data_IF_000174311379
#
_entry.id   IF_000174311379
#
_cell.length_a   1.000
_cell.length_b   1.000
_cell.length_c   1.000
_cell.angle_alpha   90.00
_cell.angle_beta   90.00
_cell.angle_gamma   90.00
#
_symmetry.space_group_name_H-M   'P 1'
#
loop_
_entity.id
_entity.type
_entity.pdbx_description
1 polymer ?
#
# COMPACT_ATOMS: atom_id res chain seq x y z
N UNK A 1 -43.23 -8.67 -40.43
CA UNK A 1 -42.06 -8.13 -40.32
C UNK A 1 -42.31 -7.27 -39.19
N UNK A 2 -42.12 -7.33 -37.97
CA UNK A 2 -42.40 -6.36 -36.70
C UNK A 2 -41.70 -5.04 -37.18
N UNK A 3 -42.28 -4.04 -36.93
CA UNK A 3 -41.74 -2.57 -37.00
C UNK A 3 -42.19 -1.98 -35.46
N UNK A 4 -41.19 -1.09 -35.02
CA UNK A 4 -40.96 -0.59 -34.07
C UNK A 4 -40.96 0.81 -34.12
N UNK A 5 -41.98 1.44 -33.86
CA UNK A 5 -42.59 2.42 -33.45
C UNK A 5 -42.12 3.74 -32.28
N UNK A 6 -41.64 4.49 -32.99
CA UNK A 6 -41.19 5.51 -31.73
C UNK A 6 -42.76 5.95 -31.17
N UNK A 7 -42.67 5.98 -29.71
CA UNK A 7 -43.60 6.31 -28.63
C UNK A 7 -43.85 8.07 -28.73
N UNK A 8 -42.49 8.98 -29.10
CA UNK A 8 -42.48 10.39 -29.17
C UNK A 8 -43.07 11.12 -30.73
N UNK A 9 -42.63 10.30 -31.90
CA UNK A 9 -43.26 10.51 -32.66
C UNK A 9 -43.81 9.46 -33.76
N UNK A 10 -44.59 9.57 -34.67
CA UNK A 10 -44.67 8.33 -35.56
C UNK A 10 -44.03 7.35 -36.47
N UNK A 11 -42.78 7.86 -36.58
CA UNK A 11 -41.89 6.89 -37.13
C UNK A 11 -41.76 5.55 -36.52
N UNK A 12 -41.61 4.91 -37.88
CA UNK A 12 -41.56 3.66 -37.49
C UNK A 12 -40.33 2.66 -38.62
N UNK A 13 -39.48 2.04 -37.45
CA UNK A 13 -38.15 1.44 -37.69
C UNK A 13 -37.90 -0.17 -37.53
N UNK A 14 -37.42 -0.49 -39.02
CA UNK A 14 -37.20 -2.27 -39.04
C UNK A 14 -36.33 -2.56 -38.03
N UNK A 15 -35.83 -2.24 -37.21
CA UNK A 15 -35.08 -2.76 -35.56
C UNK A 15 -34.88 -1.41 -34.70
N UNK A 16 -34.79 -2.42 -33.34
CA UNK A 16 -34.67 -1.76 -32.03
C UNK A 16 -33.40 -0.70 -31.90
N UNK A 17 -32.64 -1.23 -32.73
CA UNK A 17 -31.27 -0.46 -32.39
C UNK A 17 -31.26 1.18 -33.67
N UNK A 18 -32.30 0.76 -34.62
CA UNK A 18 -32.60 2.55 -34.99
C UNK A 18 -33.49 3.13 -34.40
N UNK A 19 -34.50 2.59 -34.34
CA UNK A 19 -35.58 2.83 -33.06
C UNK A 19 -34.63 3.87 -31.90
N UNK A 20 -34.33 3.39 -31.37
CA UNK A 20 -33.27 3.96 -30.40
C UNK A 20 -31.76 4.72 -31.34
N UNK A 21 -31.59 4.50 -31.72
CA UNK A 21 -30.77 6.32 -32.24
C UNK A 21 -31.60 7.26 -32.38
N UNK A 22 -32.86 6.69 -33.50
CA UNK A 22 -33.52 7.62 -33.76
C UNK A 22 -33.99 8.47 -32.42
N UNK A 23 -34.32 7.90 -31.75
CA UNK A 23 -35.08 8.61 -30.25
C UNK A 23 -34.15 9.43 -29.43
N UNK A 24 -33.08 9.16 -29.56
CA UNK A 24 -31.77 9.71 -29.15
C UNK A 24 -31.38 10.79 -29.50
N UNK A 25 -31.31 10.98 -30.74
CA UNK A 25 -30.96 12.17 -31.58
C UNK A 25 -31.60 12.83 -31.88
N UNK A 26 -33.34 12.77 -32.07
CA UNK A 26 -34.58 13.66 -32.21
C UNK A 26 -35.22 13.81 -30.98
N UNK A 27 -34.73 12.76 -29.71
CA UNK A 27 -35.74 13.42 -28.61
C UNK A 27 -34.85 13.22 -27.51
N UNK A 28 -33.59 13.59 -28.05
CA UNK A 28 -32.70 13.97 -26.23
C UNK A 28 -32.62 13.22 -25.49
N UNK A 29 -33.34 11.95 -25.25
CA UNK A 29 -33.30 11.07 -24.12
C UNK A 29 -31.44 10.67 -23.90
N UNK A 30 -31.27 10.92 -22.53
CA UNK A 30 -30.19 11.04 -21.83
C UNK A 30 -30.02 9.35 -21.58
N UNK A 31 -29.24 8.57 -22.58
CA UNK A 31 -28.39 7.38 -22.07
C UNK A 31 -26.75 7.20 -22.60
N UNK A 32 -26.16 6.91 -22.02
CA UNK A 32 -24.78 7.01 -22.00
C UNK A 32 -24.23 6.61 -23.66
N UNK A 33 -24.01 7.00 -24.32
CA UNK A 33 -23.58 6.75 -25.55
C UNK A 33 -22.21 6.60 -25.43
N UNK A 34 -21.60 5.20 -25.85
CA UNK A 34 -19.95 5.19 -25.72
C UNK A 34 -19.46 6.62 -26.50
N UNK A 35 -18.85 7.17 -26.19
CA UNK A 35 -18.36 8.21 -27.06
C UNK A 35 -17.09 7.65 -27.27
N UNK A 36 -16.78 7.76 -28.56
CA UNK A 36 -14.79 7.78 -29.10
C UNK A 36 -14.08 8.94 -28.46
N UNK A 37 -13.45 9.00 -27.64
CA UNK A 37 -12.66 9.94 -27.69
C UNK A 37 -10.96 10.27 -28.47
N UNK A 38 -10.84 11.53 -28.87
CA UNK A 38 -9.83 11.86 -29.61
C UNK A 38 -8.24 11.56 -28.81
N UNK A 39 -7.28 11.10 -29.25
CA UNK A 39 -6.56 11.50 -28.44
C UNK A 39 -5.33 12.36 -28.64
N UNK A 40 -5.78 13.39 -29.81
CA UNK A 40 -5.00 14.39 -30.16
C UNK A 40 -5.33 15.50 -29.22
N UNK A 41 -6.49 15.62 -28.56
CA UNK A 41 -7.45 16.81 -28.34
C UNK A 41 -8.64 16.58 -27.40
N UNK A 42 -8.61 15.27 -27.07
CA UNK A 42 -9.73 14.94 -25.64
C UNK A 42 -10.69 14.94 -26.36
N UNK A 43 -11.64 15.50 -27.56
CA UNK A 43 -12.69 15.86 -27.94
C UNK A 43 -13.73 14.16 -27.86
N UNK A 44 -14.79 14.17 -27.76
CA UNK A 44 -15.43 13.16 -27.72
C UNK A 44 -16.57 13.06 -28.89
N UNK A 45 -16.45 12.16 -29.63
CA UNK A 45 -17.33 11.83 -30.81
C UNK A 45 -18.39 10.60 -30.83
N UNK A 46 -19.32 10.77 -31.35
CA UNK A 46 -20.37 9.79 -31.05
C UNK A 46 -20.01 8.73 -31.80
N UNK A 47 -18.78 8.89 -32.92
CA UNK A 47 -18.82 7.19 -33.65
C UNK A 47 -17.29 6.89 -33.94
N UNK A 48 -16.98 6.07 -34.73
CA UNK A 48 -15.49 5.95 -35.03
C UNK A 48 -15.05 6.43 -36.18
N UNK A 49 -16.04 6.52 -37.05
CA UNK A 49 -16.09 7.20 -38.34
C UNK A 49 -15.92 9.26 -38.40
N UNK A 50 -16.96 9.15 -37.28
CA UNK A 50 -16.52 10.68 -37.06
C UNK A 50 -15.31 11.11 -36.40
N UNK A 51 -14.75 10.11 -35.59
CA UNK A 51 -13.46 10.10 -34.80
C UNK A 51 -12.52 10.26 -35.73
N UNK A 52 -12.53 9.37 -37.62
CA UNK A 52 -11.52 9.53 -38.50
C UNK A 52 -11.68 10.58 -39.46
N UNK A 53 -13.08 11.35 -39.47
CA UNK A 53 -13.30 12.62 -39.96
C UNK A 53 -12.39 13.99 -39.28
N UNK A 54 -12.94 13.96 -37.64
CA UNK A 54 -12.67 14.98 -36.79
C UNK A 54 -10.60 14.93 -37.26
N UNK A 55 -10.43 13.75 -37.29
CA UNK A 55 -8.48 13.67 -38.00
C UNK A 55 -8.31 14.15 -38.86
N UNK A 56 -8.89 13.83 -39.56
CA UNK A 56 -8.28 14.61 -40.95
C UNK A 56 -8.37 16.18 -40.87
N UNK A 57 -10.14 16.65 -40.56
CA UNK A 57 -10.34 17.88 -40.60
C UNK A 57 -9.97 18.82 -39.91
N UNK A 58 -9.84 18.37 -38.36
CA UNK A 58 -8.96 19.22 -37.92
C UNK A 58 -7.80 19.53 -36.98
N UNK A 59 -7.28 17.73 -37.53
CA UNK A 59 -5.75 17.51 -36.95
C UNK A 59 -4.89 17.68 -38.47
N UNK A 60 -5.62 17.94 -39.55
CA UNK A 60 -4.73 17.61 -40.84
C UNK A 60 -4.41 16.58 -40.79
N UNK A 61 -4.96 15.19 -40.74
CA UNK A 61 -4.46 14.33 -40.68
C UNK A 61 -4.73 13.22 -41.58
N UNK A 62 -4.29 12.65 -42.77
CA UNK A 62 -5.23 11.65 -43.24
C UNK A 62 -5.19 10.32 -43.19
N UNK A 63 -6.05 9.66 -43.05
CA UNK A 63 -6.23 8.36 -42.52
C UNK A 63 -5.82 7.32 -43.38
N UNK A 64 -4.27 6.79 -43.73
CA UNK A 64 -3.93 6.11 -44.71
C UNK A 64 -4.39 4.75 -44.13
N UNK A 65 -4.90 3.98 -45.46
CA UNK A 65 -5.20 2.55 -45.44
C UNK A 65 -4.34 1.67 -46.79
N UNK A 66 -4.23 0.30 -46.10
CA UNK A 66 -3.37 -0.26 -47.37
C UNK A 66 -4.19 -1.39 -47.18
N UNK A 67 -4.45 -2.12 -48.45
CA UNK A 67 -5.04 -3.70 -48.44
C UNK A 67 -4.19 -5.11 -49.14
N UNK A 68 -4.38 -5.81 -48.20
CA UNK A 68 -3.02 -7.19 -49.01
C UNK A 68 -4.37 -8.18 -48.66
N UNK A 69 -3.30 -9.15 -49.62
CA UNK A 69 -4.03 -11.00 -49.67
C UNK A 69 -2.70 -11.21 -49.15
N UNK A 70 -3.25 -12.44 -48.48
CA UNK A 70 -2.30 -13.77 -48.11
C UNK A 70 -3.13 -14.80 -48.27
N UNK A 71 -2.11 -15.55 -48.71
CA UNK A 71 -2.72 -17.16 -49.37
C UNK A 71 -2.87 -18.24 -48.30
N UNK A 72 -2.71 -17.65 -46.83
CA UNK A 72 -2.96 -18.56 -45.65
C UNK A 72 -3.19 -17.52 -44.40
N UNK A 73 -4.04 -17.54 -42.75
CA UNK A 73 -4.08 -17.11 -41.80
C UNK A 73 -2.49 -17.06 -41.08
N UNK A 74 -1.96 -17.88 -41.52
CA UNK A 74 -0.28 -17.97 -40.98
C UNK A 74 0.60 -16.90 -41.81
N UNK A 75 0.56 -17.12 -43.17
CA UNK A 75 1.43 -15.52 -43.43
C UNK A 75 0.47 -14.08 -43.01
N UNK A 76 -0.67 -13.88 -43.22
CA UNK A 76 -0.84 -13.13 -42.22
C UNK A 76 -0.26 -12.83 -40.80
N UNK A 77 -0.16 -13.89 -40.15
CA UNK A 77 0.44 -13.51 -38.73
C UNK A 77 1.83 -12.90 -38.62
N UNK A 78 2.48 -13.93 -39.45
CA UNK A 78 4.14 -13.16 -40.00
C UNK A 78 4.24 -11.68 -40.33
N UNK A 79 3.33 -11.69 -41.40
CA UNK A 79 3.41 -10.07 -41.58
C UNK A 79 2.92 -9.34 -40.35
N UNK A 80 1.90 -9.52 -40.01
CA UNK A 80 1.35 -9.03 -38.58
C UNK A 80 2.75 -8.45 -37.85
N UNK A 81 3.10 -9.73 -37.34
CA UNK A 81 4.54 -9.66 -36.07
C UNK A 81 5.40 -8.73 -36.83
N UNK A 82 5.77 -8.84 -38.16
CA UNK A 82 6.59 -7.84 -39.23
C UNK A 82 6.18 -6.52 -38.56
N UNK A 83 5.00 -5.69 -38.96
CA UNK A 83 4.75 -4.88 -38.39
C UNK A 83 4.55 -4.87 -37.21
N UNK A 84 4.53 -5.39 -35.82
CA UNK A 84 4.53 -4.99 -34.48
C UNK A 84 6.24 -4.45 -34.03
N UNK A 85 6.51 -5.44 -34.30
CA UNK A 85 8.17 -5.14 -34.81
C UNK A 85 8.50 -3.51 -35.00
N UNK A 86 8.10 -3.50 -36.50
CA UNK A 86 8.82 -1.71 -36.96
C UNK A 86 7.83 -0.91 -36.23
N UNK A 87 6.34 -0.95 -35.56
CA UNK A 87 5.54 -0.10 -35.16
C UNK A 87 5.81 0.21 -33.93
N UNK A 88 6.44 -0.87 -33.11
CA UNK A 88 6.55 -0.83 -31.70
C UNK A 88 4.83 -1.36 -31.06
N UNK A 89 4.36 -1.57 -31.72
CA UNK A 89 3.04 -1.54 -31.77
C UNK A 89 2.33 -2.90 -31.87
N UNK A 90 1.52 -3.74 -30.49
CA UNK A 90 0.72 -4.60 -30.71
C UNK A 90 -0.62 -4.61 -31.00
N UNK A 91 -1.21 -5.54 -32.22
CA UNK A 91 -2.78 -5.16 -32.45
C UNK A 91 -3.37 -6.62 -32.10
N UNK A 92 -4.29 -6.41 -31.00
CA UNK A 92 -4.86 -7.38 -30.46
C UNK A 92 -6.39 -7.59 -30.86
N UNK A 93 -6.59 -8.56 -30.61
CA UNK A 93 -8.23 -9.18 -30.56
C UNK A 93 -9.35 -8.99 -29.69
N UNK A 94 -9.51 -8.06 -29.42
CA UNK A 94 -10.24 -7.84 -28.22
C UNK A 94 -12.18 -8.32 -28.02
N UNK A 95 -12.17 -8.82 -29.25
CA UNK A 95 -13.85 -9.18 -29.42
C UNK A 95 -14.22 -10.34 -30.49
N UNK A 96 -14.79 -11.18 -30.06
CA UNK A 96 -15.20 -12.53 -31.19
C UNK A 96 -15.22 -11.77 -32.64
N UNK A 97 -14.90 -13.26 -33.60
CA UNK A 97 -14.93 -13.10 -35.04
C UNK A 97 -16.22 -12.59 -34.99
N UNK A 98 -16.53 -12.34 -36.18
CA UNK A 98 -18.19 -12.17 -36.70
C UNK A 98 -18.18 -13.26 -38.38
N UNK A 99 -19.35 -13.35 -38.45
CA UNK A 99 -20.19 -13.80 -39.51
C UNK A 99 -19.77 -13.11 -40.59
N UNK A 100 -19.24 -13.21 -42.00
CA UNK A 100 -18.84 -12.18 -43.41
C UNK A 100 -20.21 -12.52 -44.26
N UNK A 101 -20.60 -11.53 -44.81
CA UNK A 101 -21.98 -12.21 -45.75
C UNK A 101 -21.87 -13.04 -46.76
N UNK A 102 -20.84 -13.67 -46.65
CA UNK A 102 -20.25 -15.02 -48.06
C UNK A 102 -20.13 -16.02 -47.41
N UNK A 103 -20.42 -16.23 -46.20
CA UNK A 103 -19.87 -17.73 -45.23
C UNK A 103 -18.34 -17.41 -44.82
N UNK A 104 -17.95 -16.61 -45.27
CA UNK A 104 -16.22 -16.36 -44.52
C UNK A 104 -16.37 -15.71 -43.09
N UNK A 105 -15.51 -15.47 -42.26
CA UNK A 105 -15.18 -15.43 -40.98
C UNK A 105 -14.15 -13.62 -41.39
N UNK A 106 -15.06 -12.66 -40.67
CA UNK A 106 -14.33 -11.25 -40.21
C UNK A 106 -14.27 -11.12 -38.49
N UNK A 107 -12.66 -10.59 -38.86
CA UNK A 107 -11.78 -10.93 -37.28
C UNK A 107 -11.04 -9.15 -36.86
N UNK A 108 -11.25 -8.29 -36.59
CA UNK A 108 -10.52 -7.43 -36.02
C UNK A 108 -9.49 -7.41 -34.85
N UNK A 109 -8.65 -6.98 -35.16
CA UNK A 109 -7.46 -6.38 -34.11
C UNK A 109 -7.50 -4.98 -34.10
N UNK A 110 -7.33 -4.08 -32.67
CA UNK A 110 -7.00 -2.96 -32.82
C UNK A 110 -5.87 -2.95 -31.96
N UNK A 111 -4.82 -1.72 -32.17
CA UNK A 111 -4.02 -1.37 -31.30
C UNK A 111 -3.72 -1.34 -29.92
N UNK A 112 -3.18 -2.02 -29.23
CA UNK A 112 -3.30 -2.48 -28.00
C UNK A 112 -3.54 -1.35 -26.82
N UNK A 113 -2.99 -0.46 -27.31
CA UNK A 113 -2.92 0.77 -26.47
C UNK A 113 -3.87 1.78 -26.83
N UNK A 114 -5.22 1.43 -27.60
CA UNK A 114 -6.31 1.60 -28.12
C UNK A 114 -7.50 1.57 -26.65
N UNK A 115 -8.18 2.61 -26.56
CA UNK A 115 -9.43 2.15 -25.91
C UNK A 115 -9.07 2.56 -24.16
N UNK A 116 -10.08 2.78 -23.30
CA UNK A 116 -9.88 2.77 -21.84
C UNK A 116 -9.63 1.53 -20.69
N UNK A 117 -8.76 2.18 -19.88
CA UNK A 117 -8.72 1.32 -19.01
C UNK A 117 -9.63 1.32 -18.08
N UNK A 118 -10.19 -0.29 -17.84
CA UNK A 118 -11.04 -0.02 -16.96
C UNK A 118 -10.49 -1.25 -15.85
N UNK A 119 -11.11 -0.89 -14.48
CA UNK A 119 -11.00 -1.03 -13.55
C UNK A 119 -11.39 -2.76 -13.34
N UNK A 120 -10.71 -3.44 -12.69
CA UNK A 120 -11.27 -4.97 -12.69
C UNK A 120 -11.02 -5.26 -10.61
N UNK A 121 -11.97 -5.27 -9.84
CA UNK A 121 -12.04 -6.29 -8.81
C UNK A 121 -11.86 -4.77 -7.57
N UNK A 122 -12.69 -4.78 -6.44
CA UNK A 122 -12.61 -3.74 -5.82
C UNK A 122 -11.40 -2.98 -5.34
N UNK A 123 -10.31 -2.43 -5.90
CA UNK A 123 -9.66 -1.47 -5.71
C UNK A 123 -8.45 -2.04 -4.63
N UNK A 124 -8.51 -3.03 -4.02
CA UNK A 124 -7.61 -3.41 -3.01
C UNK A 124 -5.65 -4.12 -3.25
N UNK A 125 -5.55 -3.89 -4.77
CA UNK A 125 -4.59 -4.09 -5.51
C UNK A 125 -4.37 -3.01 -5.66
N UNK A 126 -2.97 -2.11 -5.16
CA UNK A 126 -2.45 -1.34 -5.63
C UNK A 126 -2.24 -1.08 -7.68
N UNK A 127 -2.01 -0.22 -7.91
CA UNK A 127 -1.77 -0.38 -9.69
C UNK A 127 -0.35 -0.69 -9.18
N UNK A 128 0.28 -1.40 -10.70
CA UNK A 128 1.54 -1.46 -10.67
C UNK A 128 2.05 -0.06 -11.36
N UNK A 129 3.39 0.41 -10.55
CA UNK A 129 3.95 1.48 -10.86
C UNK A 129 3.85 2.11 -12.08
N UNK A 130 4.17 0.87 -13.42
CA UNK A 130 4.14 1.58 -14.78
C UNK A 130 2.55 1.81 -15.44
N UNK A 131 1.15 2.03 -14.47
CA UNK A 131 -0.09 2.79 -14.88
C UNK A 131 -0.80 0.78 -15.88
N UNK A 132 -1.23 1.64 -16.85
CA UNK A 132 -2.21 0.98 -17.86
C UNK A 132 -1.44 1.95 -19.16
N UNK A 133 -1.38 0.97 -20.39
CA UNK A 133 -0.63 0.98 -21.02
C UNK A 133 -1.89 1.58 -22.12
N UNK A 134 -3.11 1.44 -21.84
CA UNK A 134 -4.10 2.50 -22.44
C UNK A 134 -4.41 4.11 -22.07
N UNK A 135 -4.07 4.51 -23.91
CA UNK A 135 -4.02 6.01 -23.84
C UNK A 135 -5.38 6.63 -23.92
N UNK A 136 -6.58 5.72 -22.96
CA UNK A 136 -7.50 6.32 -22.28
C UNK A 136 -8.55 7.43 -23.66
N UNK A 137 -8.08 6.59 -24.77
CA UNK A 137 -8.56 7.14 -26.13
C UNK A 137 -8.82 6.10 -27.27
N UNK A 138 -9.32 7.11 -28.39
CA UNK A 138 -9.02 5.91 -29.49
C UNK A 138 -7.76 5.67 -30.48
N UNK A 139 -7.01 5.20 -30.63
CA UNK A 139 -6.44 4.98 -32.01
C UNK A 139 -6.53 4.49 -33.00
N UNK A 140 -6.84 5.14 -34.47
CA UNK A 140 -7.48 4.90 -35.67
C UNK A 140 -6.41 3.77 -35.79
N UNK A 141 -5.19 3.15 -36.07
CA UNK A 141 -4.78 2.11 -36.31
C UNK A 141 -5.27 0.69 -35.95
N UNK A 142 -6.18 0.02 -37.09
CA UNK A 142 -6.56 -1.24 -36.64
C UNK A 142 -6.40 -2.52 -37.88
N UNK A 143 -6.34 -3.60 -38.10
CA UNK A 143 -6.30 -4.42 -39.16
C UNK A 143 -8.06 -4.81 -38.66
N UNK A 144 -8.19 -5.39 -40.27
CA UNK A 144 -9.86 -5.50 -40.36
C UNK A 144 -9.21 -6.85 -41.26
N UNK A 145 -9.38 -7.67 -41.08
CA UNK A 145 -8.91 -9.08 -41.37
C UNK A 145 -10.74 -10.37 -41.81
N UNK A 146 -10.60 -10.09 -42.97
CA UNK A 146 -11.39 -11.28 -43.87
C UNK A 146 -10.30 -12.51 -44.18
N UNK A 147 -11.15 -13.85 -44.14
CA UNK A 147 -11.16 -15.26 -44.21
C UNK A 147 -12.02 -15.91 -44.86
N UNK A 148 -11.94 -16.15 -46.22
CA UNK A 148 -12.70 -16.62 -46.91
C UNK A 148 -13.01 -18.29 -46.64
N UNK A 149 -14.29 -18.82 -47.30
CA UNK A 149 -14.20 -20.46 -47.20
C UNK A 149 -12.87 -20.97 -47.70
N UNK A 150 -12.35 -20.65 -48.86
CA UNK A 150 -10.97 -21.44 -49.54
C UNK A 150 -9.53 -21.21 -48.19
N UNK A 151 -10.18 -20.46 -47.40
CA UNK A 151 -8.54 -20.16 -46.42
C UNK A 151 -8.06 -18.85 -47.15
N UNK A 152 -8.25 -18.30 -47.63
CA UNK A 152 -7.62 -17.05 -48.13
C UNK A 152 -8.04 -15.81 -47.33
N UNK A 153 -7.29 -14.84 -46.80
CA UNK A 153 -7.38 -13.45 -46.34
C UNK A 153 -7.20 -12.61 -46.94
N UNK A 154 -7.67 -11.58 -46.59
CA UNK A 154 -7.56 -10.22 -47.32
C UNK A 154 -7.53 -9.33 -46.12
N UNK A 155 -6.99 -8.38 -45.90
CA UNK A 155 -6.44 -7.34 -44.52
C UNK A 155 -6.51 -6.34 -45.40
N UNK A 156 -7.82 -5.38 -44.71
CA UNK A 156 -7.72 -3.87 -44.65
C UNK A 156 -6.80 -3.30 -43.54
N UNK A 157 -5.52 -2.81 -43.43
CA UNK A 157 -4.86 -2.23 -42.36
C UNK A 157 -5.34 -0.73 -42.53
N UNK A 158 -5.83 -0.06 -41.59
CA UNK A 158 -5.40 1.46 -41.16
C UNK A 158 -3.93 1.86 -40.45
N UNK A 159 -3.13 1.76 -40.79
CA UNK A 159 -1.77 2.17 -41.03
C UNK A 159 -1.68 3.43 -39.80
N UNK A 160 -2.36 4.35 -40.01
CA UNK A 160 -2.27 5.98 -39.07
C UNK A 160 -2.46 5.71 -37.34
N UNK A 161 -0.76 5.65 -37.17
CA UNK A 161 -0.62 5.61 -35.72
C UNK A 161 -0.51 6.29 -35.15
N UNK A 162 -0.96 8.01 -34.75
CA UNK A 162 -0.11 9.35 -34.51
C UNK A 162 -0.77 9.39 -32.73
N UNK A 163 0.25 8.21 -32.69
CA UNK A 163 1.01 8.22 -30.95
C UNK A 163 1.65 9.54 -30.29
N UNK A 164 1.55 10.71 -29.59
CA UNK A 164 2.14 11.25 -28.69
C UNK A 164 3.21 10.99 -28.10
N UNK A 165 4.44 11.55 -27.67
CA UNK A 165 5.44 11.11 -26.73
C UNK A 165 5.07 10.51 -25.45
N UNK A 166 3.75 11.06 -25.01
CA UNK A 166 3.48 10.66 -23.45
C UNK A 166 2.38 9.29 -23.82
N UNK A 167 2.24 9.51 -24.60
CA UNK A 167 1.93 8.09 -24.78
C UNK A 167 2.63 6.81 -24.97
N UNK A 168 3.90 7.17 -25.07
CA UNK A 168 4.95 5.74 -25.41
C UNK A 168 6.23 6.06 -23.94
N UNK A 169 5.43 6.78 -23.20
CA UNK A 169 6.08 6.61 -21.98
C UNK A 169 6.77 5.28 -21.39
N UNK A 170 8.04 5.17 -20.99
CA UNK A 170 8.69 4.17 -20.22
C UNK A 170 8.78 4.40 -18.87
N UNK A 171 9.03 2.99 -18.37
CA UNK A 171 10.15 3.23 -16.78
C UNK A 171 11.12 3.92 -17.02
N UNK A 172 11.82 3.60 -18.21
CA UNK A 172 13.23 4.54 -17.98
C UNK A 172 13.47 6.41 -18.10
N UNK A 173 12.22 6.44 -18.76
CA UNK A 173 11.34 8.09 -19.24
C UNK A 173 11.18 8.58 -17.90
N UNK A 174 10.31 7.68 -17.12
CA UNK A 174 9.78 8.41 -15.72
C UNK A 174 11.17 8.54 -14.98
N UNK A 175 12.26 7.94 -14.98
CA UNK A 175 13.59 7.54 -14.30
C UNK A 175 14.59 8.69 -14.68
N UNK A 176 14.42 9.40 -15.87
CA UNK A 176 15.24 10.54 -16.75
C UNK A 176 14.34 11.33 -16.50
N UNK A 177 13.12 11.57 -16.23
CA UNK A 177 12.26 12.88 -16.09
C UNK A 177 12.39 12.84 -14.44
N UNK A 178 12.78 12.35 -13.35
CA UNK A 178 13.04 12.42 -12.29
C UNK A 178 14.17 12.93 -12.11
N UNK A 179 15.42 12.37 -12.94
CA UNK A 179 16.63 12.79 -12.57
C UNK A 179 16.94 14.61 -13.05
N UNK A 180 16.03 14.43 -14.41
CA UNK A 180 16.50 15.68 -15.18
C UNK A 180 15.96 16.73 -14.54
N UNK A 181 14.32 17.06 -13.76
CA UNK A 181 13.83 17.94 -13.22
C UNK A 181 14.11 17.83 -11.62
N UNK A 182 15.10 16.86 -11.33
CA UNK A 182 15.42 16.91 -10.10
C UNK A 182 14.13 16.88 -9.02
N UNK A 183 13.67 16.16 -9.42
CA UNK A 183 12.07 15.85 -8.73
C UNK A 183 12.42 14.62 -7.88
N UNK A 184 13.46 15.28 -6.47
CA UNK A 184 14.23 14.27 -5.29
C UNK A 184 12.52 13.55 -4.56
N UNK A 185 12.68 12.68 -4.73
CA UNK A 185 11.56 11.82 -4.31
C UNK A 185 11.54 11.76 -2.11
N UNK A 186 12.56 12.35 -2.24
CA UNK A 186 12.81 11.82 -0.60
C UNK A 186 12.99 12.57 0.30
N UNK A 187 11.87 14.41 0.43
CA UNK A 187 12.23 15.57 1.31
C UNK A 187 14.02 15.79 1.35
N UNK A 188 14.56 15.52 0.70
CA UNK A 188 16.48 16.09 1.14
C UNK A 188 16.42 17.46 0.98
N UNK A 189 16.39 18.59 1.02
CA UNK A 189 16.42 19.63 1.43
C UNK A 189 17.99 20.27 1.06
N UNK A 190 19.05 18.88 1.87
CA UNK A 190 20.09 19.57 1.84
C UNK A 190 21.35 18.24 1.53
N UNK A 191 22.46 18.74 1.01
CA UNK A 191 23.73 17.79 1.07
C UNK A 191 23.71 17.01 2.90
N UNK A 192 23.86 17.63 3.35
CA UNK A 192 23.79 17.49 5.04
C UNK A 192 22.56 16.91 5.55
N UNK A 193 22.51 15.94 6.14
CA UNK A 193 20.98 14.93 6.26
C UNK A 193 20.53 16.12 7.28
N UNK A 194 21.41 16.46 8.63
CA UNK A 194 21.27 17.16 9.92
C UNK A 194 20.30 17.93 9.50
N UNK A 195 21.63 18.75 8.73
CA UNK A 195 20.50 20.28 7.97
C UNK A 195 19.46 20.42 7.11
N UNK A 196 19.10 18.89 6.35
CA UNK A 196 17.94 18.64 5.76
C UNK A 196 16.93 18.46 6.60
N UNK A 197 16.90 17.82 7.76
CA UNK A 197 16.09 17.76 8.75
C UNK A 197 15.98 18.68 9.18
N UNK A 198 16.98 19.59 9.58
CA UNK A 198 16.30 21.16 10.24
C UNK A 198 15.32 21.77 9.29
N UNK A 199 15.75 21.94 8.26
CA UNK A 199 15.19 22.76 7.28
C UNK A 199 13.83 22.33 7.20
N UNK A 200 13.90 21.03 6.83
CA UNK A 200 12.08 20.41 6.71
C UNK A 200 11.54 20.44 8.25
N UNK A 201 11.79 20.52 9.13
CA UNK A 201 10.99 21.06 10.53
C UNK A 201 10.79 22.55 10.98
N UNK A 202 11.94 23.01 10.42
CA UNK A 202 11.57 24.46 10.56
C UNK A 202 10.40 24.89 9.20
N UNK A 203 10.48 24.61 8.45
CA UNK A 203 9.62 24.82 7.06
C UNK A 203 7.63 24.46 7.40
N UNK A 204 7.98 23.27 8.53
CA UNK A 204 6.71 22.91 9.13
C UNK A 204 6.12 23.47 10.19
N UNK A 205 7.09 23.75 11.61
CA UNK A 205 7.01 24.35 12.82
C UNK A 205 5.98 25.60 12.39
N UNK A 206 6.10 26.67 11.38
CA UNK A 206 5.46 27.64 11.46
C UNK A 206 4.30 27.73 10.52
N UNK A 207 3.73 26.26 10.27
CA UNK A 207 2.63 26.29 10.17
C UNK A 207 1.46 26.05 11.28
N UNK A 208 -0.14 26.26 10.55
CA UNK A 208 -1.29 26.35 11.24
C UNK A 208 -1.33 24.78 11.87
N UNK A 209 -1.56 24.18 10.64
CA UNK A 209 -1.26 22.45 10.87
C UNK A 209 -0.05 21.70 11.22
N UNK A 210 0.72 22.74 11.53
CA UNK A 210 2.15 21.81 12.21
C UNK A 210 2.12 20.38 12.55
N UNK A 211 2.43 19.39 11.81
CA UNK A 211 2.29 17.87 12.25
C UNK A 211 3.57 18.20 13.46
N UNK A 212 4.73 19.19 13.95
CA UNK A 212 5.98 19.21 14.51
C UNK A 212 5.47 19.30 15.95
N UNK A 213 5.45 18.56 17.05
CA UNK A 213 4.76 18.09 18.64
C UNK A 213 6.35 18.71 19.53
N UNK A 214 7.25 17.90 18.84
CA UNK A 214 8.37 18.04 19.49
C UNK A 214 9.43 18.15 18.86
N UNK A 215 10.92 18.67 19.05
CA UNK A 215 12.03 18.44 18.09
C UNK A 215 13.10 18.84 19.02
N UNK A 216 13.91 18.13 19.22
CA UNK A 216 14.93 18.48 19.80
C UNK A 216 16.40 17.65 18.57
N UNK A 217 17.16 19.20 18.22
CA UNK A 217 18.21 18.72 17.50
C UNK A 217 19.03 18.20 17.64
N UNK A 218 20.22 17.50 17.00
CA UNK A 218 21.71 17.59 17.06
C UNK A 218 22.71 18.32 17.17
N UNK A 219 23.72 18.39 18.19
CA UNK A 219 24.12 19.79 18.50
C UNK A 219 23.45 20.82 19.67
N UNK A 220 21.99 20.74 19.89
CA UNK A 220 21.35 21.86 20.88
C UNK A 220 21.82 21.03 22.17
N UNK A 221 22.05 21.97 22.96
CA UNK A 221 22.15 21.65 24.55
C UNK A 221 21.52 22.75 25.53
N UNK A 222 19.98 22.34 25.70
CA UNK A 222 19.37 23.27 26.94
C UNK A 222 18.49 22.54 27.78
N UNK A 223 19.18 22.60 29.01
CA UNK A 223 18.85 21.87 30.20
C UNK A 223 17.30 22.42 30.96
N UNK A 224 17.07 23.80 30.56
CA UNK A 224 15.49 24.13 30.52
C UNK A 224 14.46 23.79 29.54
N UNK A 225 14.43 23.37 28.36
CA UNK A 225 14.03 22.72 27.58
C UNK A 225 14.00 21.58 27.16
N UNK A 226 15.19 20.53 27.64
CA UNK A 226 15.22 18.74 27.26
C UNK A 226 16.37 19.05 28.48
N UNK A 227 15.40 18.82 29.68
CA UNK A 227 16.27 18.18 30.92
C UNK A 227 16.44 16.66 30.37
N UNK A 228 18.11 16.55 30.89
CA UNK A 228 18.78 15.33 30.56
C UNK A 228 19.26 14.79 29.67
N UNK A 229 18.97 15.42 28.27
CA UNK A 229 19.51 15.20 26.79
C UNK A 229 20.43 16.20 26.59
N UNK A 230 21.75 14.95 25.92
CA UNK A 230 22.80 16.17 25.87
C UNK A 230 22.97 16.02 24.44
N UNK A 231 23.70 17.29 23.49
CA UNK A 231 24.34 17.72 22.69
C UNK A 231 23.98 16.59 21.44
N UNK A 232 24.29 15.59 21.46
CA UNK A 232 24.35 14.61 20.45
C UNK A 232 23.36 13.54 20.28
N UNK A 233 21.79 14.15 21.51
CA UNK A 233 20.67 13.19 21.11
C UNK A 233 19.88 13.75 20.33
N UNK A 234 18.79 13.17 20.19
CA UNK A 234 17.99 13.76 19.01
C UNK A 234 16.61 12.91 19.21
N UNK A 235 15.62 13.99 19.10
CA UNK A 235 13.87 13.81 19.32
C UNK A 235 13.47 14.38 18.67
N UNK A 236 12.10 13.64 17.97
CA UNK A 236 11.66 14.48 17.13
C UNK A 236 10.32 13.64 17.05
N UNK A 237 8.83 14.31 17.28
CA UNK A 237 7.88 13.69 18.03
C UNK A 237 6.87 14.53 16.82
N UNK A 238 6.00 13.63 16.02
CA UNK A 238 5.18 14.06 14.82
C UNK A 238 3.52 13.43 14.91
N UNK A 239 2.75 14.52 15.15
CA UNK A 239 1.53 14.43 15.64
C UNK A 239 0.66 15.53 14.61
N UNK A 240 0.20 14.58 13.19
CA UNK A 240 -0.91 15.57 12.38
C UNK A 240 -2.36 16.11 12.81
N UNK A 241 -3.28 16.98 12.80
CA UNK A 241 -4.24 17.21 13.39
C UNK A 241 -5.63 16.35 13.70
N UNK A 242 -5.17 15.40 12.28
CA UNK A 242 -6.36 13.94 12.08
C UNK A 242 -5.63 13.15 13.36
N UNK A 243 -4.23 12.80 13.62
CA UNK A 243 -3.45 11.60 14.46
C UNK A 243 -3.73 12.62 15.70
N UNK A 244 -3.99 13.96 16.18
CA UNK A 244 -4.55 14.40 17.41
C UNK A 244 -6.08 14.04 17.26
N UNK A 245 -6.50 14.25 16.70
CA UNK A 245 -8.22 14.10 16.60
C UNK A 245 -7.82 12.23 17.36
N UNK A 246 -7.76 11.67 16.35
CA UNK A 246 -7.68 10.03 16.84
C UNK A 246 -7.30 9.53 18.00
N UNK A 247 -6.45 10.08 18.96
CA UNK A 247 -5.94 10.06 19.87
C UNK A 247 -6.62 10.91 20.72
N UNK A 248 -7.53 11.65 20.86
CA UNK A 248 -8.36 11.90 21.81
C UNK A 248 -9.51 11.52 22.04
N UNK A 249 -10.29 11.03 20.93
CA UNK A 249 -10.82 9.91 20.49
C UNK A 249 -11.07 8.58 20.69
N UNK A 250 -9.81 7.77 20.76
CA UNK A 250 -9.46 6.35 20.97
C UNK A 250 -8.88 6.08 22.14
N UNK A 251 -7.74 7.03 22.82
CA UNK A 251 -6.61 7.37 23.24
C UNK A 251 -7.59 6.09 24.85
N UNK A 252 -8.45 6.59 25.27
CA UNK A 252 -9.04 6.28 26.37
C UNK A 252 -9.11 4.75 26.71
N UNK A 253 -9.24 4.10 25.74
CA UNK A 253 -9.44 2.59 26.00
C UNK A 253 -8.29 2.23 25.44
N UNK A 254 -7.51 1.81 24.68
CA UNK A 254 -6.78 1.41 23.93
C UNK A 254 -5.50 1.79 23.90
N UNK A 255 -4.01 1.55 24.24
CA UNK A 255 -2.89 2.40 23.34
C UNK A 255 -2.29 1.16 23.17
N UNK A 256 -1.72 1.26 22.19
CA UNK A 256 -0.16 0.04 22.34
C UNK A 256 0.96 1.33 21.46
N UNK A 257 2.19 0.72 22.27
CA UNK A 257 3.38 1.60 21.75
C UNK A 257 4.22 0.57 21.09
N UNK A 258 4.88 0.63 20.31
CA UNK A 258 5.78 -0.10 19.50
C UNK A 258 7.12 0.42 18.96
N UNK A 259 8.62 -0.09 18.82
CA UNK A 259 9.72 0.26 18.49
C UNK A 259 9.60 -0.50 17.24
N UNK A 260 10.08 0.25 16.12
CA UNK A 260 10.51 -0.46 14.94
C UNK A 260 12.37 -0.22 14.92
N UNK A 261 13.02 -1.14 15.81
CA UNK A 261 14.29 -0.76 16.01
C UNK A 261 15.47 -1.46 14.79
N UNK A 262 16.36 -0.92 14.16
CA UNK A 262 17.45 -0.67 13.16
C UNK A 262 16.20 -0.53 11.84
N UNK A 263 15.51 0.40 11.40
CA UNK A 263 15.40 0.83 10.24
C UNK A 263 16.44 1.76 9.61
N UNK A 264 17.27 1.67 9.77
CA UNK A 264 17.83 3.07 9.10
C UNK A 264 19.40 2.77 9.01
N UNK A 265 20.50 3.70 8.59
CA UNK A 265 21.90 3.29 8.61
C UNK A 265 22.39 4.00 9.45
N UNK A 266 21.79 4.88 10.53
CA UNK A 266 21.95 5.91 11.49
C UNK A 266 21.59 5.60 12.46
N UNK A 267 21.37 4.45 12.81
CA UNK A 267 20.81 3.90 14.42
C UNK A 267 19.52 4.66 14.71
N UNK A 268 18.88 5.85 14.17
CA UNK A 268 17.85 5.74 15.18
C UNK A 268 16.50 4.56 15.21
N UNK A 269 15.91 4.86 16.20
CA UNK A 269 14.60 4.40 16.47
C UNK A 269 13.23 4.93 16.35
N UNK A 270 12.11 3.88 15.53
CA UNK A 270 10.96 4.99 15.59
C UNK A 270 10.11 4.21 16.10
N UNK A 271 9.44 4.61 17.46
CA UNK A 271 8.63 4.24 18.43
C UNK A 271 6.53 4.95 17.57
N UNK A 272 6.02 4.32 17.56
CA UNK A 272 4.75 4.56 17.03
C UNK A 272 3.73 4.36 18.11
N UNK A 273 3.23 5.16 18.66
CA UNK A 273 1.70 4.82 19.55
C UNK A 273 0.56 5.13 18.69
N UNK A 274 -0.03 3.34 18.58
CA UNK A 274 -1.21 3.42 18.06
C UNK A 274 -2.58 3.43 19.26
N UNK A 275 -3.87 4.12 18.43
CA UNK A 275 -4.71 3.73 19.06
C UNK A 275 -5.66 2.84 18.64
N UNK A 276 -6.52 1.52 19.27
CA UNK A 276 -7.54 1.11 18.75
C UNK A 276 -8.75 1.34 18.69
N UNK A 277 -9.67 1.16 17.33
CA UNK A 277 -10.94 1.02 17.30
C UNK A 277 -11.44 0.31 16.65
N UNK A 278 -12.39 -0.66 17.50
CA UNK A 278 -12.82 -1.62 17.23
C UNK A 278 -12.41 -3.04 16.21
N UNK A 279 -10.81 -3.40 16.27
CA UNK A 279 -10.06 -4.11 15.85
C UNK A 279 -9.71 -3.41 14.65
N UNK A 280 -9.21 -2.06 14.59
CA UNK A 280 -8.18 -1.83 13.65
C UNK A 280 -7.22 -1.05 14.23
N UNK A 281 -6.06 -0.70 13.93
CA UNK A 281 -4.86 0.06 14.73
C UNK A 281 -4.96 1.59 13.63
N UNK A 282 -4.90 2.12 14.40
CA UNK A 282 -4.13 3.82 13.73
C UNK A 282 -3.53 4.16 14.79
N UNK A 283 -1.84 4.63 13.61
CA UNK A 283 -0.89 5.33 14.46
C UNK A 283 -1.21 6.95 14.85
N UNK A 284 -1.32 6.72 16.09
CA UNK A 284 -1.84 8.67 16.43
C UNK A 284 -0.78 9.39 16.49
N UNK A 285 0.68 8.60 17.15
CA UNK A 285 2.09 9.58 16.96
C UNK A 285 3.35 8.78 16.68
N UNK A 286 4.03 9.77 16.41
CA UNK A 286 5.12 8.78 16.31
C UNK A 286 6.93 10.04 16.37
N UNK A 287 7.52 8.78 17.05
CA UNK A 287 8.75 9.43 17.87
C UNK A 287 9.60 8.75 17.01
N UNK A 288 10.85 9.20 16.96
CA UNK A 288 11.94 9.46 15.86
C UNK A 288 13.04 9.51 17.34
N UNK A 289 13.91 8.86 17.49
CA UNK A 289 15.17 9.23 18.70
C UNK A 289 15.94 8.46 18.08
N UNK A 290 17.14 8.64 18.20
CA UNK A 290 18.81 7.62 18.56
C UNK A 290 18.72 7.22 20.31
N UNK A 291 17.56 7.84 21.16
CA UNK A 291 18.26 7.31 22.82
C UNK A 291 16.60 6.66 23.00
N UNK A 292 16.58 5.61 23.52
CA UNK A 292 15.68 4.76 24.16
C UNK A 292 14.87 4.91 25.47
N UNK A 293 16.14 5.47 26.07
CA UNK A 293 15.51 5.53 27.89
C UNK A 293 14.66 6.24 28.87
N UNK A 294 13.75 6.36 29.67
CA UNK A 294 12.86 6.99 30.30
C UNK A 294 12.92 8.08 30.12
N UNK A 295 14.28 9.28 29.62
CA UNK A 295 14.44 10.63 29.60
C UNK A 295 13.74 11.19 28.41
N UNK A 296 14.14 10.24 27.55
CA UNK A 296 13.88 11.18 26.20
C UNK A 296 12.46 9.85 26.18
N UNK A 297 11.78 9.21 26.32
CA UNK A 297 10.43 9.11 26.38
C UNK A 297 9.41 9.85 27.10
N UNK A 298 10.22 9.98 28.01
CA UNK A 298 9.51 11.05 29.01
C UNK A 298 8.85 12.60 28.52
N UNK A 299 10.03 13.09 28.01
CA UNK A 299 9.91 14.79 27.12
C UNK A 299 8.97 14.42 25.88
N UNK A 300 9.01 13.09 25.04
CA UNK A 300 8.11 12.69 23.96
C UNK A 300 6.47 12.80 24.59
N UNK A 301 6.55 11.69 25.36
CA UNK A 301 5.57 11.83 25.87
C UNK A 301 4.68 13.28 26.96
N UNK A 302 5.30 13.93 27.68
CA UNK A 302 5.09 15.14 28.06
C UNK A 302 4.56 16.15 26.90
N UNK A 303 5.40 16.18 25.67
CA UNK A 303 4.51 17.12 24.75
C UNK A 303 3.83 16.23 24.05
N UNK A 304 3.42 14.99 23.98
CA UNK A 304 1.93 14.65 23.76
C UNK A 304 0.95 15.29 24.64
N UNK A 305 1.32 14.68 25.51
CA UNK A 305 0.16 15.25 26.99
C UNK A 305 -0.03 16.55 26.49
N UNK A 306 0.20 17.40 26.19
CA UNK A 306 0.01 19.05 26.09
C UNK A 306 -0.92 18.97 25.12
N UNK A 307 -1.03 18.09 24.38
CA UNK A 307 -1.94 17.88 22.83
C UNK A 307 -3.36 17.16 23.28
N UNK A 308 -3.67 16.49 24.35
CA UNK A 308 -4.26 15.58 24.70
C UNK A 308 -4.41 15.22 26.12
N UNK A 309 -5.63 14.55 26.53
CA UNK A 309 -5.90 13.94 27.95
C UNK A 309 -6.18 12.95 27.95
N UNK A 310 -5.45 12.09 27.62
CA UNK A 310 -5.25 10.86 27.75
C UNK A 310 -5.75 10.04 29.24
N UNK A 311 -5.87 8.59 29.14
CA UNK A 311 -6.58 7.64 30.76
C UNK A 311 -6.53 6.52 29.47
N UNK A 312 -5.67 5.82 29.29
CA UNK A 312 -5.91 4.43 28.56
C UNK A 312 -6.49 3.74 29.56
N UNK A 313 -7.29 3.00 29.64
CA UNK A 313 -8.37 1.42 30.15
C UNK A 313 -6.76 0.79 29.58
N UNK A 314 -6.52 0.06 28.84
CA UNK A 314 -5.01 -0.58 28.69
C UNK A 314 -4.00 -0.21 27.48
N UNK A 315 -2.89 -0.56 28.49
CA UNK A 315 -1.53 0.47 27.67
C UNK A 315 -0.81 -0.79 27.29
N UNK A 316 -0.90 -1.42 25.79
CA UNK A 316 -0.01 -2.38 25.54
C UNK A 316 1.40 -2.02 25.07
N UNK A 317 2.81 -2.23 25.52
CA UNK A 317 4.40 -2.20 25.96
C UNK A 317 5.05 -2.77 24.87
N UNK A 318 5.83 -2.33 24.62
CA UNK A 318 7.10 -3.89 24.00
C UNK A 318 7.56 -4.22 25.68
N UNK A 319 8.40 -5.25 26.03
CA UNK A 319 8.98 -5.55 27.11
C UNK A 319 10.26 -5.02 27.84
N UNK A 320 10.02 -3.42 27.12
CA UNK A 320 11.25 -3.01 27.74
C UNK A 320 10.35 -1.61 29.45
N UNK A 321 11.12 -1.87 30.52
CA UNK A 321 10.22 -1.18 31.22
C UNK A 321 10.67 0.26 31.12
N UNK A 322 11.71 1.06 30.09
CA UNK A 322 11.53 2.33 30.13
C UNK A 322 10.29 3.22 29.28
N UNK A 323 9.43 2.40 28.59
CA UNK A 323 8.20 3.21 27.82
C UNK A 323 7.21 2.85 29.18
N UNK A 324 7.33 1.77 29.68
CA UNK A 324 5.90 1.81 30.99
C UNK A 324 6.51 2.76 31.99
N UNK A 325 7.41 2.78 32.28
CA UNK A 325 7.75 4.45 33.60
C UNK A 325 7.97 5.73 33.08
N UNK A 326 8.25 5.90 31.48
CA UNK A 326 8.13 7.10 30.81
C UNK A 326 6.40 7.47 31.05
N UNK A 327 5.83 6.47 30.52
CA UNK A 327 4.22 6.46 30.86
C UNK A 327 4.15 6.83 31.73
N UNK A 328 4.23 6.14 32.84
CA UNK A 328 3.56 6.23 34.48
C UNK A 328 4.12 7.51 34.90
N UNK A 329 4.95 8.29 34.62
CA UNK A 329 5.45 9.03 34.80
C UNK A 329 4.53 10.40 34.54
N UNK A 330 4.33 10.12 33.03
CA UNK A 330 3.61 11.55 32.82
C UNK A 330 2.00 11.32 32.71
N UNK A 331 1.40 10.14 32.46
CA UNK A 331 -0.15 10.23 31.95
C UNK A 331 -0.28 8.91 33.62
N UNK A 332 0.47 8.56 34.16
CA UNK A 332 -0.09 8.08 35.41
C UNK A 332 -0.17 6.53 35.13
N UNK A 333 -0.83 5.27 36.09
CA UNK A 333 -0.84 4.35 36.22
C UNK A 333 -2.01 3.67 35.14
N UNK A 334 -1.70 3.11 34.14
CA UNK A 334 -3.32 2.38 33.31
C UNK A 334 -4.05 1.43 34.33
N UNK A 335 -5.04 1.64 33.76
CA UNK A 335 -6.20 0.32 34.60
C UNK A 335 -5.06 -1.12 34.26
N UNK A 336 -5.00 -1.44 32.97
CA UNK A 336 -4.35 -2.81 32.39
C UNK A 336 -2.70 -2.50 31.75
N UNK A 337 -2.10 -2.62 32.39
CA UNK A 337 -0.61 -2.79 31.51
C UNK A 337 -0.65 -4.02 31.18
N UNK A 338 0.21 -4.34 29.69
CA UNK A 338 0.00 -5.99 28.57
C UNK A 338 1.25 -5.35 28.06
N UNK A 339 1.60 -6.26 27.89
CA UNK A 339 2.95 -6.36 26.73
C UNK A 339 2.55 -7.00 25.37
N UNK A 340 3.20 -7.11 24.68
CA UNK A 340 3.09 -6.99 23.12
C UNK A 340 3.33 -8.34 22.92
N UNK A 341 2.21 -9.81 22.65
CA UNK A 341 3.53 -11.24 22.47
C UNK A 341 3.68 -11.65 21.30
N UNK A 342 4.31 -10.47 20.11
CA UNK A 342 5.20 -10.40 19.80
C UNK A 342 6.65 -10.53 20.34
N UNK A 343 6.79 -9.31 21.01
CA UNK A 343 8.11 -8.92 21.44
C UNK A 343 8.48 -10.05 22.50
N UNK A 344 7.54 -10.60 23.45
CA UNK A 344 7.61 -11.91 24.36
C UNK A 344 7.69 -12.73 23.52
N UNK A 345 7.50 -13.01 22.43
CA UNK A 345 8.24 -14.15 21.71
C UNK A 345 8.85 -14.11 21.21
N UNK A 346 9.89 -12.94 20.35
CA UNK A 346 10.95 -12.36 20.11
C UNK A 346 11.87 -12.63 21.07
N UNK A 347 11.93 -12.37 22.42
CA UNK A 347 12.58 -12.31 23.42
C UNK A 347 13.44 -13.42 24.25
N UNK A 348 12.05 -14.76 24.37
CA UNK A 348 11.66 -15.97 24.30
C UNK A 348 12.78 -16.65 23.44
N UNK A 349 12.48 -16.26 22.31
CA UNK A 349 13.35 -17.15 20.53
C UNK A 349 14.81 -16.64 21.21
N UNK A 350 15.06 -15.83 21.15
CA UNK A 350 16.48 -15.04 21.41
C UNK A 350 17.52 -15.66 22.53
N UNK A 351 16.42 -15.48 23.64
CA UNK A 351 16.96 -16.28 24.67
C UNK A 351 16.87 -17.77 25.05
N UNK A 352 16.32 -18.65 24.44
CA UNK A 352 16.19 -20.16 24.47
C UNK A 352 17.92 -20.06 23.11
N UNK A 353 17.81 -19.32 22.48
CA UNK A 353 18.89 -19.88 21.20
C UNK A 353 20.47 -19.21 22.10
N UNK A 354 20.16 -18.06 23.05
CA UNK A 354 21.37 -17.85 23.17
C UNK A 354 21.86 -19.13 24.86
N UNK A 355 20.83 -19.88 25.47
CA UNK A 355 20.74 -20.01 26.45
C UNK A 355 20.85 -21.47 26.98
N UNK A 356 20.26 -22.32 25.54
CA UNK A 356 20.30 -23.19 25.23
C UNK A 356 21.05 -24.15 24.03
N UNK A 357 22.00 -25.04 24.50
CA UNK A 357 23.07 -25.19 23.20
C UNK A 357 22.90 -26.11 22.32
N UNK A 358 21.55 -26.98 22.99
CA UNK A 358 21.31 -28.11 22.11
C UNK A 358 19.99 -27.59 21.19
N UNK A 359 20.03 -27.88 19.57
CA UNK A 359 18.76 -27.46 18.56
C UNK A 359 17.44 -28.13 19.21
N UNK A 360 17.34 -29.81 19.58
CA UNK A 360 16.17 -30.23 20.32
C UNK A 360 15.61 -29.71 21.46
N UNK A 361 16.32 -29.27 22.40
CA UNK A 361 15.85 -28.65 23.82
C UNK A 361 15.52 -26.96 23.33
N UNK A 362 16.08 -26.35 22.33
CA UNK A 362 15.58 -25.58 21.85
C UNK A 362 14.21 -25.27 21.40
N UNK A 363 14.10 -26.19 20.35
CA UNK A 363 12.62 -26.33 19.87
C UNK A 363 11.62 -27.13 21.21
N UNK A 364 12.02 -27.81 21.96
CA UNK A 364 10.89 -27.75 23.00
C UNK A 364 10.80 -26.82 24.20
N UNK A 365 11.78 -26.13 24.36
CA UNK A 365 11.80 -25.09 25.32
C UNK A 365 10.71 -24.08 24.91
N UNK A 366 10.58 -23.66 23.51
CA UNK A 366 10.31 -23.30 22.45
C UNK A 366 8.43 -23.68 22.32
N UNK A 367 8.57 -24.68 22.43
CA UNK A 367 7.09 -25.07 22.28
C UNK A 367 6.33 -25.64 23.91
N UNK A 368 7.09 -25.34 24.89
CA UNK A 368 6.63 -25.26 26.10
C UNK A 368 6.02 -23.74 26.24
N UNK A 369 7.24 -22.56 26.15
CA UNK A 369 6.60 -21.11 26.63
C UNK A 369 5.70 -20.90 25.51
N UNK A 370 5.68 -21.26 24.40
CA UNK A 370 4.65 -20.93 23.57
C UNK A 370 3.06 -21.58 23.55
N UNK A 371 2.66 -22.70 24.41
CA UNK A 371 1.57 -23.25 24.68
C UNK A 371 1.43 -22.20 25.90
N UNK A 372 1.89 -21.93 26.48
CA UNK A 372 1.87 -20.91 28.07
C UNK A 372 1.04 -19.51 27.44
N UNK A 373 1.94 -18.97 26.32
CA UNK A 373 1.15 -17.75 25.45
C UNK A 373 -0.15 -17.50 25.15
N UNK A 374 -0.45 -18.99 24.36
CA UNK A 374 -1.40 -19.20 23.99
C UNK A 374 -3.08 -19.76 24.96
N UNK A 375 -2.28 -20.54 25.98
CA UNK A 375 -3.26 -20.79 26.84
C UNK A 375 -4.59 -20.06 27.41
N UNK A 376 -5.87 -20.22 27.12
CA UNK A 376 -7.22 -19.32 27.30
C UNK A 376 -7.25 -19.37 28.68
N UNK A 377 -7.15 -20.69 29.72
CA UNK A 377 -7.92 -20.94 30.99
C UNK A 377 -6.84 -20.75 31.66
N UNK A 378 -7.79 -20.11 32.78
CA UNK A 378 -6.24 -19.37 33.72
C UNK A 378 -6.05 -20.39 34.77
N UNK A 379 -7.04 -21.55 35.28
CA UNK A 379 -6.68 -22.45 36.35
C UNK A 379 -5.93 -23.41 35.17
N UNK A 380 -5.80 -24.25 33.80
CA UNK A 380 -4.83 -24.86 33.08
C UNK A 380 -3.70 -24.19 32.84
N UNK A 381 -3.58 -22.44 32.34
CA UNK A 381 -2.67 -21.82 32.63
C UNK A 381 -1.46 -22.22 33.48
N UNK A 382 -2.14 -21.86 35.24
CA UNK A 382 -1.27 -21.96 36.78
C UNK A 382 -0.76 -23.23 36.38
N UNK A 383 -1.34 -24.98 36.21
CA UNK A 383 -1.10 -25.87 36.10
C UNK A 383 0.13 -25.90 34.90
N UNK A 384 -0.21 -25.52 33.81
CA UNK A 384 0.74 -25.65 33.03
C UNK A 384 2.05 -24.86 32.98
N UNK A 385 2.05 -23.72 33.86
CA UNK A 385 3.45 -23.01 34.00
C UNK A 385 3.95 -23.49 35.26
N UNK A 386 3.21 -24.07 36.19
CA UNK A 386 4.00 -24.88 37.29
C UNK A 386 5.00 -26.51 36.78
N UNK A 387 4.50 -27.23 35.67
CA UNK A 387 4.60 -28.20 35.22
C UNK A 387 6.34 -27.69 34.06
N UNK A 388 5.89 -26.67 33.19
CA UNK A 388 6.56 -26.41 32.56
C UNK A 388 7.93 -25.80 33.35
N UNK A 389 8.17 -25.00 34.30
CA UNK A 389 9.13 -25.10 35.63
C UNK A 389 9.75 -26.23 35.83
N UNK A 390 9.04 -27.39 36.19
CA UNK A 390 9.69 -28.49 36.76
C UNK A 390 10.50 -28.74 35.37
N UNK A 391 9.44 -29.30 34.18
CA UNK A 391 10.39 -29.57 32.56
C UNK A 391 11.35 -29.06 32.74
N UNK A 392 11.63 -27.66 32.66
CA UNK A 392 12.62 -27.02 32.72
C UNK A 392 13.86 -27.71 33.74
N UNK A 393 13.54 -27.97 35.03
CA UNK A 393 14.26 -28.02 36.13
C UNK A 393 15.09 -29.44 35.93
N UNK A 394 14.05 -30.62 35.33
CA UNK A 394 14.81 -32.06 34.96
C UNK A 394 15.91 -31.88 34.39
N UNK A 395 16.21 -31.11 33.09
CA UNK A 395 17.06 -30.87 32.42
C UNK A 395 18.10 -30.20 32.54
N UNK A 396 19.32 -30.43 32.65
CA UNK A 396 20.53 -29.25 32.80
C UNK A 396 20.41 -28.63 32.06
N UNK A 397 20.51 -28.98 30.80
CA UNK A 397 20.72 -27.92 29.71
C UNK A 397 20.10 -26.46 29.33
N UNK A 398 18.66 -26.89 30.30
CA UNK A 398 17.45 -25.23 30.40
C UNK A 398 17.77 -25.27 31.46
N UNK A 399 18.41 -25.20 32.40
CA UNK A 399 18.61 -24.74 33.96
C UNK A 399 18.84 -23.06 33.87
N UNK A 400 19.36 -22.69 33.08
CA UNK A 400 19.75 -21.20 32.60
C UNK A 400 18.51 -21.11 32.45
N UNK A 401 18.03 -20.88 31.62
CA UNK A 401 16.82 -20.57 30.70
C UNK A 401 15.53 -20.69 31.58
N UNK A 402 15.45 -21.24 32.28
CA UNK A 402 14.53 -21.30 33.42
C UNK A 402 14.93 -20.69 34.32
N UNK A 403 15.75 -20.20 34.89
CA UNK A 403 16.16 -19.28 35.62
C UNK A 403 15.86 -18.04 34.88
N UNK A 404 16.73 -17.48 33.90
CA UNK A 404 16.07 -16.46 33.35
C UNK A 404 14.45 -16.13 32.80
N UNK A 405 13.86 -17.19 32.87
CA UNK A 405 12.25 -17.40 32.31
C UNK A 405 11.48 -17.23 33.83
N UNK A 406 11.58 -17.38 34.94
CA UNK A 406 11.21 -17.83 36.27
C UNK A 406 11.42 -15.82 36.92
N UNK A 407 12.43 -15.14 36.39
CA UNK A 407 12.91 -14.21 37.13
C UNK A 407 12.39 -13.17 36.36
N UNK A 408 12.15 -13.38 34.98
CA UNK A 408 11.86 -12.16 33.88
C UNK A 408 10.09 -12.29 33.59
N UNK A 409 9.60 -13.51 33.43
CA UNK A 409 8.48 -13.75 33.32
C UNK A 409 7.29 -14.47 33.71
N UNK A 410 7.92 -15.35 34.16
CA UNK A 410 6.83 -16.32 35.21
C UNK A 410 6.01 -15.63 36.26
N UNK A 411 6.95 -14.33 37.30
CA UNK A 411 6.06 -13.98 38.14
C UNK A 411 5.48 -12.57 37.87
N UNK A 412 5.17 -12.63 36.37
CA UNK A 412 4.68 -11.07 35.67
C UNK A 412 3.51 -11.80 34.58
N UNK A 413 2.50 -13.44 35.17
CA UNK A 413 2.22 -13.49 33.45
C UNK A 413 1.01 -12.58 33.29
N UNK A 414 0.47 -12.19 34.77
CA UNK A 414 -0.54 -11.26 34.08
C UNK A 414 -0.71 -10.00 33.22
N UNK A 415 0.44 -9.95 32.82
CA UNK A 415 0.76 -8.99 31.67
C UNK A 415 1.55 -9.35 30.47
N UNK A 416 1.18 -10.29 30.18
CA UNK A 416 1.30 -11.53 28.89
C UNK A 416 0.81 -12.73 28.70
N UNK A 417 0.68 -13.53 29.23
CA UNK A 417 -0.68 -14.19 29.18
C UNK A 417 -1.57 -14.29 28.40
N UNK A 418 -2.04 -15.06 27.49
CA UNK A 418 -3.06 -14.72 26.37
C UNK A 418 -4.80 -14.82 27.69
N UNK A 419 -4.87 -16.15 28.60
CA UNK A 419 -6.09 -15.85 29.46
C UNK A 419 -6.20 -14.62 30.35
N UNK A 420 -4.78 -14.06 30.95
CA UNK A 420 -5.19 -12.64 31.45
C UNK A 420 -5.90 -11.61 30.47
N UNK A 421 -5.86 -11.75 28.84
CA UNK A 421 -6.29 -10.92 28.29
C UNK A 421 -8.04 -10.73 27.53
N UNK A 422 -8.03 -11.46 27.64
CA UNK A 422 -9.85 -12.18 27.01
C UNK A 422 -10.31 -11.09 27.38
N UNK A 423 -10.65 -10.01 28.55
CA UNK A 423 -11.76 -9.12 28.66
C UNK A 423 -11.06 -7.69 28.10
N UNK A 424 -10.11 -8.08 27.33
CA UNK A 424 -9.51 -6.30 27.10
C UNK A 424 -9.37 -6.29 25.95
N UNK A 425 -10.34 -7.01 24.87
CA UNK A 425 -10.31 -6.83 22.96
C UNK A 425 -9.08 -6.94 22.64
N UNK A 426 -7.90 -7.03 23.13
CA UNK A 426 -6.62 -7.22 22.48
C UNK A 426 -5.70 -8.48 22.55
N UNK A 427 -6.56 -9.35 21.29
CA UNK A 427 -6.58 -10.51 21.34
C UNK A 427 -5.75 -11.02 20.57
N UNK A 428 -5.37 -10.46 19.11
CA UNK A 428 -4.50 -10.48 18.23
C UNK A 428 -2.75 -9.56 17.84
N UNK A 429 -1.90 -10.21 17.47
CA UNK A 429 -0.91 -9.66 17.06
C UNK A 429 -0.79 -8.93 15.87
N UNK A 430 -1.71 -9.07 15.20
CA UNK A 430 -2.00 -8.79 13.72
C UNK A 430 -2.13 -6.90 13.38
N UNK A 431 -2.43 -5.94 13.97
CA UNK A 431 -2.71 -4.73 14.05
C UNK A 431 -1.15 -3.92 14.11
N UNK A 432 -0.62 -4.42 14.81
CA UNK A 432 0.93 -3.95 14.75
C UNK A 432 1.74 -4.51 13.67
N UNK A 433 1.42 -5.79 13.51
CA UNK A 433 2.67 -6.66 12.45
C UNK A 433 1.77 -6.15 10.96
N UNK A 434 0.48 -5.48 11.03
CA UNK A 434 0.57 -5.03 9.38
C UNK A 434 0.68 -3.89 9.28
N UNK A 435 0.76 -2.98 10.27
CA UNK A 435 1.50 -1.46 10.18
C UNK A 435 3.22 -1.44 9.76
N UNK A 436 3.61 -2.41 10.79
CA UNK A 436 5.03 -2.84 10.75
C UNK A 436 5.12 -3.26 8.95
N UNK A 437 4.22 -4.51 8.66
CA UNK A 437 4.54 -4.95 7.02
C UNK A 437 4.90 -3.35 6.33
N UNK A 438 3.46 -2.75 6.37
CA UNK A 438 3.03 -1.45 5.89
C UNK A 438 4.63 -0.30 5.69
N UNK A 439 5.01 -0.12 6.71
CA UNK A 439 6.12 0.64 7.02
C UNK A 439 7.11 0.17 6.07
N UNK A 440 7.39 -1.41 6.49
CA UNK A 440 8.80 -2.00 6.26
C UNK A 440 8.50 -2.19 4.60
N UNK A 441 7.50 -2.37 3.98
CA UNK A 441 7.58 -3.16 2.68
C UNK A 441 7.45 -1.69 1.19
N UNK A 442 6.79 -0.57 1.85
CA UNK A 442 5.97 -0.02 1.21
C UNK A 442 6.84 1.24 1.16
N UNK A 443 6.95 1.63 2.36
CA UNK A 443 7.85 2.93 2.39
C UNK A 443 9.46 2.60 2.86
N UNK A 444 9.71 1.73 3.14
CA UNK A 444 11.49 1.15 3.17
C UNK A 444 12.15 0.35 1.94
N UNK A 445 11.19 0.27 1.21
CA UNK A 445 11.11 -0.76 -0.11
C UNK A 445 11.69 -2.30 0.35
N UNK A 446 11.53 -2.68 1.40
CA UNK A 446 11.85 -4.26 2.10
C UNK A 446 13.09 -4.17 2.37
N UNK A 447 14.35 -2.58 2.44
CA UNK A 447 15.27 -2.79 2.62
C UNK A 447 15.57 -2.99 4.47
N UNK A 448 15.47 -4.18 5.07
CA UNK A 448 16.00 -4.58 6.10
C UNK A 448 17.24 -4.86 5.77
N UNK A 449 18.45 -3.86 5.98
CA UNK A 449 19.85 -4.10 6.33
C UNK A 449 20.18 -5.82 6.78
N UNK A 450 20.35 -6.50 6.26
CA UNK A 450 21.11 -7.77 7.52
C UNK A 450 21.65 -7.83 8.71
N UNK A 451 21.32 -7.65 9.28
CA UNK A 451 21.63 -7.49 10.95
C UNK A 451 23.26 -8.68 10.62
N UNK A 452 24.04 -7.85 11.29
CA UNK A 452 25.77 -8.55 11.11
C UNK A 452 25.20 -9.07 12.86
#
# INVERSE_FOLDING_TARGET
MDSFKCVECDKTFSTVSNLNRHAKLIHNKVSTIKQVRCILCNVELISKKALEDHIDLVHNITIEKDTRTFDTFQDFKLWKESIEKQTSSLYVKNTASKSGKSGGKMTYFYCHRSGFYNARGDMKRNMKIAGSNKINGKCPSKMKVYEDIESKVTVEFTKTHKLERIHLITRQDIKNIKEEYNISSDGILDSNDVVSVNKWVEGLKNREDSPIVLFKDQNIFDENLYPGMKAEDFLLVIMNASQKDMLKFYGNDTICLDFTHGMNAYGFDLATLLVLDKREGFPAAFILSNRQDSTALTLAFAAIKEHTCISPRVLMTDDSESFFNAWKTVFGIPEKRLLCTWHVDRSWRRSIARLITKKEMQVEAYKIVRSLLVETDEAAFDIMLKEALKMFDEKEEMKEFKMYFEQTYSKRSEVWAYCHRKWYGINTNMHIESMHRTIKHVYLKGKSQATR
#
